data_IF_736283074244
#
_entry.id   IF_736283074244
#
_cell.length_a   1.000
_cell.length_b   1.000
_cell.length_c   1.000
_cell.angle_alpha   90.00
_cell.angle_beta   90.00
_cell.angle_gamma   90.00
#
_symmetry.space_group_name_H-M   'P 1'
#
loop_
_entity.id
_entity.type
_entity.pdbx_description
1 polymer ?
#
# COMPACT_ATOMS: atom_id res chain seq x y z
N UNK A 1 7.02 2.79 -3.78
CA UNK A 1 7.69 1.77 -4.14
C UNK A 1 8.63 1.79 -2.34
N UNK A 2 8.63 0.76 -2.48
CA UNK A 2 9.75 0.01 -0.89
C UNK A 2 10.23 -1.17 -1.25
N UNK A 3 11.72 -1.66 -1.46
CA UNK A 3 12.57 -2.53 -1.21
C UNK A 3 12.50 -3.18 -0.47
N UNK A 4 12.27 -3.94 0.60
CA UNK A 4 12.62 -4.40 2.01
C UNK A 4 13.48 -5.79 1.61
N UNK A 5 14.26 -5.87 2.62
CA UNK A 5 15.77 -7.50 2.37
C UNK A 5 15.69 -7.19 3.90
N UNK A 6 16.16 -8.85 3.90
CA UNK A 6 16.11 -9.61 5.71
C UNK A 6 17.15 -10.67 5.29
N UNK A 7 17.98 -10.79 5.64
CA UNK A 7 19.32 -11.98 4.99
C UNK A 7 19.00 -12.87 4.13
N UNK A 8 18.60 -11.51 3.03
CA UNK A 8 19.02 -12.12 1.55
C UNK A 8 17.73 -12.26 1.11
N UNK A 9 16.75 -12.09 1.44
CA UNK A 9 15.14 -11.86 1.51
C UNK A 9 14.67 -11.05 1.36
N UNK A 10 14.10 -10.76 -0.12
CA UNK A 10 13.27 -9.34 -0.84
C UNK A 10 12.00 -9.73 -0.70
N UNK A 11 11.03 -8.44 -0.44
CA UNK A 11 9.82 -7.72 -0.82
C UNK A 11 9.53 -6.97 -1.52
N UNK A 12 8.51 -6.36 -2.15
CA UNK A 12 9.18 -5.51 -3.02
C UNK A 12 7.02 -4.62 -2.22
N UNK A 13 6.91 -3.31 -1.92
CA UNK A 13 6.04 -3.08 -1.83
C UNK A 13 5.42 -1.96 -2.98
N UNK A 14 4.39 -1.95 -3.50
CA UNK A 14 4.12 -1.04 -4.53
C UNK A 14 4.82 -0.51 -5.50
N UNK A 15 5.16 -1.98 -6.29
CA UNK A 15 6.07 -1.65 -7.42
C UNK A 15 4.84 -0.37 -8.65
N UNK A 16 4.77 0.68 -8.08
CA UNK A 16 4.28 1.39 -8.65
C UNK A 16 4.51 2.20 -10.18
N UNK A 17 4.19 3.41 -10.64
CA UNK A 17 4.78 4.18 -11.85
C UNK A 17 6.11 4.70 -11.82
N UNK A 18 6.97 3.06 -12.05
CA UNK A 18 8.69 3.34 -12.60
C UNK A 18 8.77 2.81 -14.00
N UNK A 19 7.97 2.64 -14.75
CA UNK A 19 8.06 1.88 -16.02
C UNK A 19 9.63 1.08 -16.14
N UNK A 20 8.81 0.14 -15.14
CA UNK A 20 9.82 -1.12 -14.71
C UNK A 20 11.10 -0.63 -14.41
N UNK A 21 11.25 0.38 -13.86
CA UNK A 21 12.35 0.87 -13.05
C UNK A 21 12.82 0.42 -11.55
N UNK A 22 12.17 -0.64 -10.89
CA UNK A 22 12.45 -1.18 -10.10
C UNK A 22 12.88 -2.39 -10.33
N UNK A 23 11.82 -3.14 -11.39
CA UNK A 23 12.44 -4.34 -12.06
C UNK A 23 14.30 -4.30 -12.59
N UNK A 24 13.94 -3.49 -13.35
CA UNK A 24 15.47 -3.07 -14.22
C UNK A 24 16.29 -2.97 -13.20
N UNK A 25 16.25 -2.21 -12.12
CA UNK A 25 16.78 -2.33 -10.91
C UNK A 25 17.91 -3.43 -10.16
N UNK A 26 16.35 -4.80 -9.88
CA UNK A 26 16.68 -5.64 -9.53
C UNK A 26 17.22 -6.72 -10.04
N UNK A 27 16.97 -6.66 -11.73
CA UNK A 27 17.82 -7.27 -12.27
C UNK A 27 19.40 -6.92 -12.29
N UNK A 28 19.59 -6.06 -12.60
CA UNK A 28 20.77 -5.18 -12.70
C UNK A 28 21.53 -5.62 -11.57
N UNK A 29 21.40 -5.67 -10.08
CA UNK A 29 21.86 -5.74 -9.03
C UNK A 29 21.76 -7.32 -8.57
N UNK A 30 20.98 -8.22 -9.89
CA UNK A 30 21.12 -9.71 -9.46
C UNK A 30 20.11 -10.03 -7.80
N UNK A 31 19.01 -9.02 -7.80
CA UNK A 31 18.26 -9.11 -7.01
C UNK A 31 16.78 -10.20 -7.25
N UNK A 32 16.47 -11.21 -6.20
CA UNK A 32 15.39 -11.76 -6.80
C UNK A 32 14.61 -12.08 -5.60
N UNK A 33 13.11 -10.87 -5.91
CA UNK A 33 12.02 -10.62 -4.74
C UNK A 33 11.63 -12.17 -4.67
N UNK A 34 10.70 -12.69 -3.68
CA UNK A 34 10.09 -13.82 -3.06
C UNK A 34 8.57 -13.58 -3.13
N UNK A 35 8.37 -12.32 -3.24
CA UNK A 35 6.57 -11.72 -3.01
C UNK A 35 6.35 -10.24 -3.06
N UNK A 36 5.66 -9.93 -3.60
CA UNK A 36 5.02 -8.55 -3.86
C UNK A 36 3.68 -7.89 -3.01
N UNK A 37 3.85 -7.32 -2.52
CA UNK A 37 2.58 -6.47 -1.68
C UNK A 37 2.26 -5.19 -2.33
N UNK A 38 1.23 -4.65 -2.81
CA UNK A 38 0.13 -4.30 -3.13
C UNK A 38 -1.01 -3.40 -1.93
N UNK A 39 -0.65 -2.46 -1.71
CA UNK A 39 -1.85 -1.60 -0.34
C UNK A 39 -2.89 -1.43 -1.27
N UNK A 40 -3.63 -0.55 -2.32
CA UNK A 40 -4.54 -0.71 -3.04
C UNK A 40 -4.82 -0.56 -4.25
N UNK A 41 -5.26 -0.59 -5.06
CA UNK A 41 -6.02 -0.62 -5.88
C UNK A 41 -5.97 0.71 -7.39
N UNK A 42 -5.07 1.79 -6.17
CA UNK A 42 -4.85 2.73 -7.37
C UNK A 42 -3.62 2.21 -8.01
N UNK A 43 -3.41 2.56 -9.65
CA UNK A 43 -2.54 2.17 -10.83
C UNK A 43 -1.08 2.98 -9.94
N UNK A 44 -0.96 3.46 -9.47
CA UNK A 44 0.90 4.15 -9.21
C UNK A 44 0.98 3.51 -7.87
N UNK A 45 0.32 2.56 -7.58
CA UNK A 45 1.08 1.51 -6.77
C UNK A 45 1.04 -0.09 -6.80
N UNK A 46 0.47 -0.30 -8.19
CA UNK A 46 0.39 -1.85 -9.02
C UNK A 46 0.92 -2.02 -10.41
N UNK A 47 1.38 -0.49 -11.23
CA UNK A 47 1.08 -0.60 -12.75
C UNK A 47 2.69 -1.34 -13.31
N UNK A 48 3.67 -1.66 -12.40
CA UNK A 48 4.52 -2.67 -12.66
C UNK A 48 5.01 -4.03 -11.89
N UNK A 49 3.48 -4.04 -10.89
CA UNK A 49 3.20 -5.70 -10.37
C UNK A 49 3.36 -7.07 -11.20
N UNK A 50 2.47 -6.63 -12.43
CA UNK A 50 1.98 -7.69 -13.09
C UNK A 50 3.53 -8.26 -13.63
N UNK A 51 3.97 -6.63 -14.23
CA UNK A 51 5.46 -7.85 -15.25
C UNK A 51 6.26 -8.15 -14.31
N UNK A 52 6.45 -7.63 -13.04
CA UNK A 52 7.27 -8.38 -12.12
C UNK A 52 7.04 -9.66 -11.39
N UNK A 53 5.60 -9.68 -10.92
CA UNK A 53 4.87 -11.05 -10.63
C UNK A 53 5.22 -12.34 -11.81
N UNK A 54 5.34 -11.73 -12.80
CA UNK A 54 5.13 -12.76 -14.15
C UNK A 54 6.77 -12.91 -14.17
N UNK A 55 7.98 -12.28 -14.28
CA UNK A 55 9.49 -12.63 -14.41
C UNK A 55 10.06 -13.02 -13.33
N UNK A 56 9.61 -13.52 -12.12
CA UNK A 56 10.28 -14.05 -11.02
C UNK A 56 9.23 -15.03 -10.60
N UNK A 57 7.74 -15.23 -10.93
CA UNK A 57 6.44 -16.01 -10.69
C UNK A 57 6.61 -16.03 -9.35
N UNK A 58 6.97 -15.12 -8.89
CA UNK A 58 6.35 -14.81 -7.11
C UNK A 58 4.65 -14.31 -6.84
N UNK A 59 4.18 -14.61 -5.76
CA UNK A 59 2.89 -14.17 -5.16
C UNK A 59 2.75 -12.64 -5.02
N UNK A 60 1.26 -11.98 -5.54
CA UNK A 60 1.51 -10.44 -5.16
C UNK A 60 0.22 -10.41 -3.79
N UNK A 61 0.72 -10.36 -3.00
CA UNK A 61 -0.63 -10.12 -1.57
C UNK A 61 -1.11 -8.64 -2.16
N UNK A 62 -2.66 -9.16 -2.17
CA UNK A 62 -3.54 -7.57 -2.32
C UNK A 62 -4.59 -7.96 -1.44
N UNK A 63 -5.21 -6.79 -0.99
CA UNK A 63 -6.56 -6.81 -0.18
C UNK A 63 -7.91 -7.16 -0.78
N UNK A 64 -8.16 -7.86 0.13
CA UNK A 64 -9.94 -9.20 -0.95
C UNK A 64 -10.21 -7.73 -1.68
N UNK A 65 -11.08 -7.19 -1.02
CA UNK A 65 -12.04 -5.85 -1.06
C UNK A 65 -11.47 -5.06 -2.27
N UNK A 66 -10.58 -4.96 -2.06
CA UNK A 66 -9.94 -4.03 -3.38
C UNK A 66 -9.97 -4.39 -4.82
N UNK A 67 -10.32 -6.13 -5.11
CA UNK A 67 -10.49 -6.39 -6.25
C UNK A 67 -11.84 -5.72 -7.19
N UNK A 68 -13.11 -5.42 -6.33
CA UNK A 68 -14.10 -4.88 -6.80
C UNK A 68 -13.92 -3.56 -7.18
N UNK A 69 -12.93 -2.87 -6.57
CA UNK A 69 -12.46 -1.33 -6.95
C UNK A 69 -11.77 -1.72 -8.48
N UNK A 70 -10.90 -2.54 -8.84
CA UNK A 70 -10.34 -2.68 -10.37
C UNK A 70 -11.19 -3.07 -10.99
N UNK A 71 -12.05 -4.11 -11.01
CA UNK A 71 -13.16 -4.10 -11.84
C UNK A 71 -14.12 -2.83 -12.27
N UNK A 72 -14.24 -2.01 -11.53
CA UNK A 72 -14.74 -0.39 -11.67
C UNK A 72 -14.50 -0.17 -13.36
N UNK A 73 -15.18 0.04 -13.94
CA UNK A 73 -14.78 1.02 -14.95
C UNK A 73 -14.94 2.88 -14.26
N UNK A 74 -15.26 3.00 -13.55
CA UNK A 74 -15.16 3.94 -12.70
C UNK A 74 -13.81 4.57 -12.40
N UNK A 75 -13.22 3.33 -12.26
CA UNK A 75 -11.80 3.30 -11.27
C UNK A 75 -10.26 3.58 -12.41
N UNK A 76 -10.90 3.22 -14.06
CA UNK A 76 -10.66 3.24 -14.87
C UNK A 76 -10.56 4.69 -15.47
N UNK A 77 -11.64 5.50 -14.95
CA UNK A 77 -11.93 6.69 -15.95
C UNK A 77 -10.50 7.74 -15.06
N UNK A 78 -9.96 8.33 -16.35
CA UNK A 78 -8.51 8.85 -16.05
C UNK A 78 -7.32 8.85 -16.97
N UNK A 79 -6.17 8.84 -16.82
CA UNK A 79 -5.13 9.46 -18.20
C UNK A 79 -4.23 7.72 -18.07
N UNK A 80 -4.97 7.30 -17.34
CA UNK A 80 -4.39 6.03 -17.43
C UNK A 80 -4.71 4.70 -18.76
N UNK A 81 -3.84 3.63 -19.12
CA UNK A 81 -3.95 2.87 -19.97
C UNK A 81 -4.76 1.69 -19.15
N UNK A 82 -5.82 1.54 -19.66
CA UNK A 82 -6.38 0.45 -19.59
C UNK A 82 -5.93 -1.07 -19.35
N UNK A 83 -4.62 -1.03 -20.17
CA UNK A 83 -3.82 -2.64 -20.52
C UNK A 83 -3.15 -2.39 -18.94
N UNK A 84 -2.97 -1.93 -18.57
CA UNK A 84 -2.69 -1.73 -16.93
C UNK A 84 -2.83 -2.49 -16.10
N UNK A 85 -4.46 -2.40 -15.92
CA UNK A 85 -5.51 -2.92 -15.26
C UNK A 85 -5.58 -4.45 -15.95
N UNK A 86 -6.05 -4.50 -16.88
CA UNK A 86 -6.08 -5.79 -17.29
C UNK A 86 -4.75 -6.91 -16.97
N UNK A 87 -3.99 -6.47 -17.08
CA UNK A 87 -2.41 -7.00 -16.86
C UNK A 87 -1.95 -7.47 -15.18
N UNK A 88 -2.53 -6.40 -14.31
CA UNK A 88 -2.70 -6.84 -12.95
C UNK A 88 -3.74 -7.70 -13.14
N UNK A 89 -4.88 -7.47 -12.83
CA UNK A 89 -6.09 -8.97 -13.03
C UNK A 89 -5.75 -10.22 -13.65
N UNK A 90 -5.03 -9.70 -14.89
CA UNK A 90 -4.79 -11.38 -15.08
C UNK A 90 -3.46 -11.96 -13.98
N UNK A 91 -2.88 -10.96 -13.62
CA UNK A 91 -1.19 -11.22 -12.97
C UNK A 91 -2.00 -11.62 -11.42
N UNK A 92 -2.93 -11.47 -11.00
CA UNK A 92 -3.86 -11.61 -9.91
C UNK A 92 -3.98 -12.88 -9.98
N UNK A 93 -5.18 -13.29 -11.19
CA UNK A 93 -5.32 -14.51 -11.08
C UNK A 93 -4.21 -15.60 -11.18
N UNK A 94 -3.16 -15.22 -11.71
CA UNK A 94 -2.02 -16.11 -11.80
C UNK A 94 -1.68 -16.27 -10.04
N UNK A 95 -0.97 -15.55 -9.66
CA UNK A 95 0.12 -15.45 -8.49
C UNK A 95 -0.61 -14.28 -7.00
N UNK A 96 -2.00 -13.80 -6.99
CA UNK A 96 -2.59 -13.04 -6.46
C UNK A 96 -2.77 -14.28 -5.02
N UNK A 97 -2.40 -13.31 -3.35
CA UNK A 97 -2.91 -14.07 -2.29
C UNK A 97 -3.70 -13.21 -1.77
N UNK A 98 -4.98 -13.07 -1.70
CA UNK A 98 -5.96 -11.78 -1.23
C UNK A 98 -6.16 -12.24 0.35
N UNK A 99 -5.74 -11.09 1.23
CA UNK A 99 -5.42 -10.85 2.19
C UNK A 99 -6.66 -10.25 2.82
N UNK A 100 -6.49 -9.98 3.91
CA UNK A 100 -7.81 -9.36 5.21
C UNK A 100 -7.33 -9.00 6.26
N UNK A 101 -8.07 -8.25 7.21
CA UNK A 101 -7.47 -7.69 8.38
C UNK A 101 -7.20 -8.69 9.52
N UNK A 102 -5.72 -8.43 9.94
CA UNK A 102 -5.08 -9.28 11.10
C UNK A 102 -4.21 -10.75 10.11
N UNK A 103 -4.67 -10.33 9.15
CA UNK A 103 -3.39 -11.49 8.10
C UNK A 103 -2.19 -11.30 8.29
N UNK A 104 -1.06 -12.11 7.89
CA UNK A 104 0.44 -11.69 7.96
C UNK A 104 1.14 -12.54 6.27
N UNK A 105 2.03 -11.61 6.36
CA UNK A 105 3.08 -11.63 5.67
C UNK A 105 4.43 -12.04 6.42
N UNK A 106 5.07 -13.22 6.23
CA UNK A 106 6.07 -13.26 6.50
C UNK A 106 7.72 -13.39 5.63
N UNK A 107 8.31 -12.46 5.53
CA UNK A 107 9.51 -12.19 5.15
C UNK A 107 10.87 -12.84 5.65
N UNK A 108 11.49 -13.65 5.94
CA UNK A 108 12.32 -14.46 6.57
C UNK A 108 11.74 -14.35 8.07
N UNK A 109 12.47 -13.80 9.15
CA UNK A 109 12.38 -13.79 10.62
C UNK A 109 11.21 -12.30 10.78
N UNK A 110 10.94 -11.53 9.96
CA UNK A 110 10.14 -10.49 9.66
C UNK A 110 8.48 -10.82 9.39
N UNK A 111 7.96 -10.31 10.36
CA UNK A 111 6.20 -10.80 10.15
C UNK A 111 5.53 -9.50 9.86
N UNK A 112 4.81 -9.17 9.08
CA UNK A 112 4.14 -8.16 8.29
C UNK A 112 2.37 -8.51 9.03
N UNK A 113 1.79 -7.94 10.31
CA UNK A 113 0.88 -7.70 10.15
C UNK A 113 0.26 -7.03 9.29
N UNK A 114 -1.39 -7.39 8.44
CA UNK A 114 -2.19 -6.15 7.37
C UNK A 114 -3.08 -5.57 8.82
N UNK A 115 -3.09 -4.33 8.43
CA UNK A 115 -4.14 -3.91 8.63
C UNK A 115 -4.76 -2.72 7.55
N UNK A 116 -6.17 -3.42 7.71
CA UNK A 116 -7.09 -3.07 6.48
C UNK A 116 -7.64 -1.30 6.78
N UNK A 117 -7.20 -0.73 6.19
CA UNK A 117 -7.92 0.94 6.43
C UNK A 117 -8.75 1.21 5.36
N UNK A 118 -10.45 1.47 5.58
CA UNK A 118 -10.92 1.91 4.22
C UNK A 118 -11.10 3.77 4.36
N UNK A 119 -11.57 4.08 3.23
CA UNK A 119 -11.72 5.71 3.30
C UNK A 119 -10.86 6.23 1.97
N UNK A 120 -9.60 5.73 1.88
CA UNK A 120 -8.96 6.45 1.25
C UNK A 120 -9.58 5.22 -0.37
N UNK A 121 -9.52 4.25 -0.70
CA UNK A 121 -10.19 3.37 -1.08
C UNK A 121 -10.85 2.51 -0.21
N UNK A 122 -11.55 1.51 -0.89
CA UNK A 122 -12.65 0.05 -0.40
C UNK A 122 -11.81 -0.43 0.65
N UNK A 123 -10.74 -1.02 0.72
CA UNK A 123 -9.88 -1.29 1.70
C UNK A 123 -8.53 -1.26 1.94
N UNK A 124 -7.42 -0.29 1.60
CA UNK A 124 -6.46 -0.29 1.83
C UNK A 124 -5.74 -0.81 2.68
N UNK A 125 -4.82 -1.60 3.22
CA UNK A 125 -3.63 -2.28 3.50
C UNK A 125 -2.80 -1.84 3.74
N UNK A 126 -2.11 -1.57 5.35
CA UNK A 126 -0.94 -1.17 5.81
C UNK A 126 -0.32 -2.65 6.77
N UNK A 127 0.96 -2.45 6.11
CA UNK A 127 2.06 -3.76 6.56
C UNK A 127 2.76 -3.11 8.38
N UNK A 128 1.76 -3.80 8.77
CA UNK A 128 2.66 -3.04 10.63
C UNK A 128 3.73 -4.41 10.88
N UNK A 129 4.88 -3.98 10.90
CA UNK A 129 6.18 -4.90 11.19
C UNK A 129 6.78 -3.86 12.76
N UNK A 130 6.03 -5.34 13.81
CA UNK A 130 6.19 -4.92 15.27
C UNK A 130 7.28 -4.61 15.61
N UNK A 131 8.30 -5.70 15.26
CA UNK A 131 9.97 -6.00 15.95
C UNK A 131 10.63 -4.63 15.67
N UNK A 132 10.78 -4.17 14.30
CA UNK A 132 11.24 -2.94 13.90
C UNK A 132 10.79 -1.48 13.90
N UNK A 133 9.61 -1.59 14.64
CA UNK A 133 8.15 -0.71 14.55
C UNK A 133 8.36 0.32 13.34
N UNK A 134 7.95 -0.63 12.44
CA UNK A 134 7.72 0.04 10.87
C UNK A 134 6.42 -0.07 10.61
N UNK A 135 5.22 0.92 9.89
CA UNK A 135 4.16 0.54 9.17
C UNK A 135 4.80 1.21 7.68
N UNK A 136 4.29 0.24 6.58
CA UNK A 136 4.22 0.92 5.78
C UNK A 136 2.29 1.25 5.50
N UNK A 137 2.43 2.74 5.24
CA UNK A 137 0.80 2.72 5.36
C UNK A 137 0.04 3.25 3.59
N UNK A 138 0.94 2.79 2.74
CA UNK A 138 0.26 3.24 1.85
C UNK A 138 -0.34 4.51 1.27
N UNK A 139 -1.17 4.73 1.09
CA UNK A 139 -2.28 6.02 1.14
C UNK A 139 -2.98 6.88 2.12
N UNK A 140 -2.85 6.18 3.52
CA UNK A 140 -4.01 6.23 4.37
C UNK A 140 -3.79 7.21 5.53
N UNK A 141 -2.20 7.51 5.75
CA UNK A 141 -1.38 8.44 6.32
C UNK A 141 -0.20 8.92 5.91
N UNK A 142 -0.19 10.29 5.72
CA UNK A 142 1.25 10.87 5.28
C UNK A 142 1.94 12.05 6.29
N UNK A 143 3.15 12.56 5.96
CA UNK A 143 3.38 13.35 6.80
C UNK A 143 2.46 14.53 6.75
N UNK A 144 2.27 15.25 7.68
CA UNK A 144 1.09 16.25 8.13
C UNK A 144 0.00 16.63 7.41
N UNK A 145 -0.43 15.17 6.92
CA UNK A 145 -1.53 15.03 5.45
C UNK A 145 -2.21 13.58 5.68
N UNK A 146 -3.19 13.17 5.25
CA UNK A 146 -3.91 11.97 4.91
C UNK A 146 -4.12 11.53 3.49
N UNK A 147 -4.42 10.47 2.63
CA UNK A 147 -5.04 10.35 1.58
C UNK A 147 -6.12 11.31 1.45
N UNK A 148 -5.87 11.12 0.01
CA UNK A 148 -7.38 11.77 -0.27
C UNK A 148 -8.43 10.78 -0.40
N UNK A 149 -9.81 11.09 -0.47
CA UNK A 149 -10.64 10.07 -0.23
C UNK A 149 -11.71 10.99 -1.29
N UNK A 150 -12.00 12.14 -2.02
CA UNK A 150 -12.45 12.15 -3.36
C UNK A 150 -12.84 11.77 -4.84
N UNK A 151 -12.09 10.47 -4.23
CA UNK A 151 -12.06 9.40 -5.70
C UNK A 151 -13.34 8.56 -5.67
N UNK A 152 -13.37 7.43 -6.90
CA UNK A 152 -14.41 6.35 -6.50
C UNK A 152 -14.24 5.42 -5.12
N UNK A 153 -15.03 5.17 -4.56
CA UNK A 153 -15.07 4.99 -3.18
C UNK A 153 -14.68 4.97 -1.97
N UNK A 154 -14.11 6.53 -2.45
CA UNK A 154 -13.29 7.40 -1.52
C UNK A 154 -14.56 7.50 -0.19
N UNK A 155 -13.94 7.52 1.04
CA UNK A 155 -14.36 8.51 2.16
C UNK A 155 -14.16 9.04 3.18
N UNK A 156 -13.95 10.07 3.84
CA UNK A 156 -12.78 11.10 4.34
C UNK A 156 -13.22 10.68 5.66
N UNK A 157 -14.74 10.65 6.00
CA UNK A 157 -14.85 10.30 7.36
C UNK A 157 -14.43 8.99 7.95
N UNK A 158 -14.52 7.60 6.77
CA UNK A 158 -13.76 6.41 7.54
C UNK A 158 -12.64 6.55 7.41
N UNK A 159 -12.10 7.31 6.22
CA UNK A 159 -10.26 7.40 6.24
C UNK A 159 -9.86 8.06 7.62
N UNK A 160 -10.37 8.96 8.42
CA UNK A 160 -9.69 9.74 9.34
C UNK A 160 -10.21 8.67 10.72
N UNK A 161 -11.01 7.70 10.86
CA UNK A 161 -11.98 6.98 11.63
C UNK A 161 -11.00 6.18 11.75
N UNK A 162 -10.76 5.09 10.38
CA UNK A 162 -9.38 4.32 10.58
C UNK A 162 -7.92 4.41 10.83
N UNK A 163 -7.67 5.54 10.45
CA UNK A 163 -5.97 5.92 10.79
C UNK A 163 -6.35 6.46 12.49
N UNK A 164 -7.37 6.90 13.06
CA UNK A 164 -7.25 7.03 14.81
C UNK A 164 -7.47 5.80 15.32
N UNK A 165 -8.57 4.47 14.35
CA UNK A 165 -8.65 3.31 15.27
C UNK A 165 -7.43 2.56 14.97
N UNK A 166 -6.99 2.36 14.35
CA UNK A 166 -5.65 1.80 14.07
C UNK A 166 -4.21 1.88 13.55
N UNK A 167 -3.67 2.83 12.83
CA UNK A 167 -2.94 3.26 12.96
C UNK A 167 -2.32 4.59 14.17
N UNK A 168 -2.99 5.44 14.66
CA UNK A 168 -2.83 5.76 15.78
C UNK A 168 -2.92 4.86 17.15
N UNK A 169 -3.15 3.90 17.12
CA UNK A 169 -3.10 3.01 18.29
C UNK A 169 -1.62 2.47 18.52
N UNK A 170 -1.14 2.27 17.48
CA UNK A 170 0.30 1.85 17.20
C UNK A 170 1.33 2.95 18.25
N UNK A 171 2.76 1.89 18.72
CA UNK A 171 3.28 2.27 19.55
C UNK A 171 3.86 3.95 19.09
N UNK A 172 3.53 4.78 19.63
CA UNK A 172 4.24 6.37 19.59
C UNK A 172 5.49 6.49 18.55
N UNK A 173 6.26 6.28 18.50
CA UNK A 173 7.88 5.66 18.14
C UNK A 173 7.86 5.22 16.35
N UNK A 174 5.93 4.45 16.64
CA UNK A 174 6.23 3.82 15.10
C UNK A 174 6.99 4.76 14.06
N UNK A 175 7.72 4.27 13.07
CA UNK A 175 8.06 5.07 11.91
C UNK A 175 7.25 4.68 10.75
N UNK A 176 6.00 5.76 10.20
CA UNK A 176 5.23 5.30 8.67
C UNK A 176 6.36 5.81 7.37
N UNK A 177 6.07 4.55 6.70
CA UNK A 177 6.28 4.82 5.33
C UNK A 177 4.97 5.35 4.45
N UNK A 178 5.18 6.13 4.22
CA UNK A 178 3.59 6.26 3.34
C UNK A 178 3.83 6.16 1.42
N UNK A 179 2.78 5.87 0.83
CA UNK A 179 2.95 6.14 -0.31
C UNK A 179 3.61 7.08 -0.93
N UNK A 180 3.28 8.12 -0.75
CA UNK A 180 3.61 9.72 -1.09
C UNK A 180 4.30 10.68 -0.04
N UNK A 181 5.13 11.38 -0.63
CA UNK A 181 6.00 11.95 0.23
C UNK A 181 6.84 11.35 1.38
N UNK A 182 7.69 12.55 2.50
CA UNK A 182 8.70 11.54 3.58
C UNK A 182 7.69 10.85 4.76
N UNK A 183 9.07 9.84 4.87
CA UNK A 183 8.12 8.82 6.40
C UNK A 183 8.04 10.39 6.94
N UNK A 184 7.36 9.94 8.55
CA UNK A 184 7.14 10.47 9.43
C UNK A 184 6.79 9.25 10.64
N UNK A 185 6.24 9.89 12.00
CA UNK A 185 6.15 9.11 13.04
C UNK A 185 4.51 9.10 13.39
N UNK A 186 4.38 7.96 14.01
CA UNK A 186 2.48 8.11 14.76
C UNK A 186 2.77 9.37 16.25
N UNK A 187 3.63 9.63 16.42
CA UNK A 187 3.94 10.50 17.86
C UNK A 187 3.47 11.88 16.98
N UNK A 188 4.48 12.51 16.14
CA UNK A 188 4.26 13.56 15.05
C UNK A 188 2.77 13.81 14.44
N UNK A 189 2.21 12.59 13.50
CA UNK A 189 0.90 12.48 13.18
C UNK A 189 -0.44 13.02 14.48
N UNK A 190 0.05 12.51 15.35
CA UNK A 190 -0.90 12.48 16.61
C UNK A 190 -0.98 14.01 16.82
N UNK A 191 0.49 14.82 17.32
CA UNK A 191 0.13 16.08 17.68
C UNK A 191 0.32 17.01 16.65
N UNK A 192 0.26 17.07 15.06
CA UNK A 192 0.44 18.40 14.21
C UNK A 192 0.10 18.07 12.83
N UNK A 193 -0.79 16.69 12.92
CA UNK A 193 -1.15 16.52 11.66
C UNK A 193 -2.70 17.30 11.47
N UNK A 194 -2.89 18.12 10.63
CA UNK A 194 -3.98 18.94 10.46
C UNK A 194 -5.04 18.05 10.57
N UNK A 195 -5.35 17.00 9.73
CA UNK A 195 -6.91 16.82 9.81
C UNK A 195 -7.27 15.77 11.04
N UNK A 196 -6.89 15.31 11.65
CA UNK A 196 -6.55 14.79 12.92
C UNK A 196 -6.64 15.56 14.16
N UNK A 197 -5.90 16.45 14.20
CA UNK A 197 -6.17 17.34 15.26
C UNK A 197 -7.50 18.30 15.32
N UNK A 198 -8.40 18.10 14.28
CA UNK A 198 -9.24 18.66 14.25
C UNK A 198 -9.29 20.33 13.22
N UNK A 199 -8.42 20.53 12.89
CA UNK A 199 -7.81 21.75 12.15
C UNK A 199 -8.23 22.02 10.89
N UNK A 200 -8.73 20.70 10.28
CA UNK A 200 -9.18 20.74 8.98
C UNK A 200 -9.74 19.61 9.06
N UNK A 201 -11.06 19.69 7.38
CA UNK A 201 -12.09 18.85 7.34
C UNK A 201 -12.15 18.89 5.72
N UNK A 202 -12.77 17.12 5.55
CA UNK A 202 -13.24 16.96 4.34
C UNK A 202 -14.42 18.39 3.91
N UNK A 203 -14.20 18.56 2.99
CA UNK A 203 -15.66 19.39 2.06
C UNK A 203 -15.39 20.83 2.48
N UNK A 204 -14.49 21.52 2.55
CA UNK A 204 -14.67 23.27 2.20
C UNK A 204 -13.65 23.67 1.65
#
# INVERSE_FOLDING_TARGET
>A
CYLIEQEGHWMVVDPGEGRNAVLKYLQKEGIRPEKIAVTHGHMDHFADAAEMAETYQIPIYFPRKEVGYLHSELARRGPYDPAVFQAFEEALSNWGVYVEEGDRIQLDTLEFQILILPGHSDAGMCLYEKSQGVVFAGDQLFYRSVGRADLYRGDGEDLLKSIRQKLLTLPTDTVVLPGHGPATRIDQEKAENPYLNGEMSWGM
#
